data_IF_779235845293
#
_entry.id   IF_779235845293
#
_cell.length_a   1.000
_cell.length_b   1.000
_cell.length_c   1.000
_cell.angle_alpha   90.00
_cell.angle_beta   90.00
_cell.angle_gamma   90.00
#
_symmetry.space_group_name_H-M   'P 1'
#
loop_
_entity.id
_entity.type
_entity.pdbx_description
1 polymer ?
#
# COMPACT_ATOMS: atom_id res chain seq x y z
N UNK A 1 -14.39 16.35 2.51
CA UNK A 1 -13.23 15.92 2.72
C UNK A 1 -12.84 15.39 1.45
N UNK A 2 -11.42 15.64 1.15
CA UNK A 2 -10.57 15.01 -0.39
C UNK A 2 -10.63 13.82 0.04
N UNK A 3 -10.42 13.46 -1.66
CA UNK A 3 -10.01 11.73 -1.75
C UNK A 3 -8.45 11.72 -2.15
N UNK A 4 -8.12 10.57 -2.09
CA UNK A 4 -6.98 10.74 -2.59
C UNK A 4 -6.87 9.02 -3.48
N UNK A 5 -6.09 9.38 -4.63
CA UNK A 5 -6.65 8.38 -5.97
C UNK A 5 -5.50 7.25 -5.54
N UNK A 6 -4.16 7.69 -4.62
CA UNK A 6 -3.10 6.10 -4.19
C UNK A 6 -2.77 6.57 -3.04
N UNK A 7 -2.11 5.38 -2.32
CA UNK A 7 -1.60 5.88 -1.06
C UNK A 7 -0.04 4.74 -1.26
N UNK A 8 0.94 5.05 -1.09
CA UNK A 8 2.39 4.79 -0.80
C UNK A 8 2.65 4.24 0.79
N UNK A 9 2.70 2.95 1.22
CA UNK A 9 2.68 3.04 2.72
C UNK A 9 4.07 2.44 3.45
N UNK A 10 4.15 2.82 4.29
CA UNK A 10 5.49 2.13 4.88
C UNK A 10 4.97 1.16 5.82
N UNK A 11 5.23 -0.48 6.10
CA UNK A 11 4.68 -1.63 6.57
C UNK A 11 5.63 -1.52 7.69
N UNK A 12 6.68 -0.39 7.82
CA UNK A 12 7.43 -0.43 9.55
C UNK A 12 7.00 0.79 10.26
N UNK A 13 6.02 1.45 10.56
CA UNK A 13 5.38 2.04 11.85
C UNK A 13 5.06 1.87 12.70
N UNK A 14 5.59 2.80 13.46
CA UNK A 14 5.33 3.18 15.13
C UNK A 14 3.95 2.92 15.31
N UNK A 15 3.06 2.18 16.70
CA UNK A 15 2.05 2.23 16.90
C UNK A 15 0.81 1.31 16.32
N UNK A 16 0.69 1.91 15.01
CA UNK A 16 0.27 0.80 13.98
C UNK A 16 0.76 0.67 12.83
N UNK A 17 1.10 -0.70 12.70
CA UNK A 17 2.11 -0.93 11.35
C UNK A 17 1.21 -0.84 9.66
N UNK A 18 1.72 -0.86 8.87
CA UNK A 18 1.40 -0.71 7.59
C UNK A 18 0.44 -1.63 6.87
N UNK A 19 0.45 -3.49 7.97
CA UNK A 19 -0.43 -4.41 7.63
C UNK A 19 -2.12 -3.95 7.97
N UNK A 20 -1.67 -3.47 9.42
CA UNK A 20 -2.84 -3.47 10.48
C UNK A 20 -3.83 -1.60 9.37
N UNK A 21 -2.55 -0.83 9.77
CA UNK A 21 -3.51 0.51 8.36
C UNK A 21 -3.88 0.02 7.33
N UNK A 22 -3.42 -0.36 6.56
CA UNK A 22 -4.09 -1.06 5.19
C UNK A 22 -5.67 -2.16 5.64
N UNK A 23 -5.68 -2.81 6.18
CA UNK A 23 -6.87 -3.33 6.86
C UNK A 23 -7.71 -2.93 7.57
N UNK A 24 -7.68 -1.77 8.08
CA UNK A 24 -8.38 -0.27 8.77
C UNK A 24 -9.07 -0.11 7.12
N UNK A 25 -8.33 0.74 6.57
CA UNK A 25 -8.89 1.49 5.74
C UNK A 25 -9.83 0.46 4.19
N UNK A 26 -9.47 -0.62 4.63
CA UNK A 26 -10.37 -1.76 3.44
C UNK A 26 -11.66 -2.18 4.16
N UNK A 27 -11.68 -1.62 5.89
CA UNK A 27 -12.59 -1.65 6.65
C UNK A 27 -13.84 -0.09 6.90
N UNK A 28 -13.47 0.71 6.06
CA UNK A 28 -13.97 1.84 5.89
C UNK A 28 -15.56 1.71 5.55
N UNK A 29 -16.00 2.11 6.06
CA UNK A 29 -17.70 2.31 5.44
C UNK A 29 -17.93 3.26 3.93
N UNK A 30 -16.98 4.39 3.74
CA UNK A 30 -16.78 4.32 2.30
C UNK A 30 -16.20 3.60 1.38
N UNK A 31 -17.09 2.92 0.34
CA UNK A 31 -16.15 1.96 -0.50
C UNK A 31 -15.54 2.55 -1.09
N UNK A 32 -15.66 3.92 -1.59
CA UNK A 32 -14.60 4.58 -2.69
C UNK A 32 -13.09 4.88 -2.26
N UNK A 33 -13.26 5.15 -0.52
CA UNK A 33 -12.16 5.23 -0.04
C UNK A 33 -10.87 4.05 0.35
N UNK A 34 -12.37 2.87 1.03
CA UNK A 34 -11.75 1.62 1.08
C UNK A 34 -11.52 1.10 -0.11
N UNK A 35 -11.99 1.15 -1.42
CA UNK A 35 -10.74 0.97 -2.99
C UNK A 35 -9.93 1.89 -3.32
N UNK A 36 -9.22 2.58 -2.25
CA UNK A 36 -7.97 3.46 -3.03
C UNK A 36 -7.05 2.44 -2.77
N UNK A 37 -6.01 2.47 -3.90
CA UNK A 37 -4.67 1.34 -4.18
C UNK A 37 -4.08 1.88 -2.65
N UNK A 38 -3.94 0.63 -2.45
CA UNK A 38 -2.23 0.73 -1.31
C UNK A 38 -1.10 -0.13 -1.94
N UNK A 39 -0.56 0.88 -2.16
CA UNK A 39 1.21 0.01 -2.28
C UNK A 39 2.40 0.45 -0.73
N UNK A 40 2.75 -1.13 -0.79
CA UNK A 40 3.30 -1.36 0.23
C UNK A 40 4.79 -0.48 0.02
N UNK A 41 5.24 0.09 1.00
CA UNK A 41 6.82 0.51 0.43
C UNK A 41 7.75 -0.61 1.85
N UNK A 42 8.13 -1.39 1.24
CA UNK A 42 9.70 -2.46 2.29
C UNK A 42 10.67 -2.24 2.18
N UNK A 43 11.46 -2.87 3.28
CA UNK A 43 12.95 -2.35 3.14
C UNK A 43 13.49 -3.84 2.59
N UNK A 44 12.32 -4.49 2.42
CA UNK A 44 13.23 -6.04 2.34
C UNK A 44 12.09 -6.38 1.17
N UNK A 45 12.10 -6.78 -0.10
CA UNK A 45 11.31 -7.50 -0.93
C UNK A 45 11.30 -8.90 -0.83
N UNK A 46 11.03 -9.97 0.75
CA UNK A 46 11.15 -11.09 1.20
C UNK A 46 9.30 -11.35 0.66
N UNK A 47 9.31 -12.67 0.06
CA UNK A 47 7.91 -12.70 -0.25
C UNK A 47 7.16 -13.25 0.76
N UNK A 48 7.32 -13.25 1.87
CA UNK A 48 6.31 -12.84 3.05
C UNK A 48 5.73 -12.16 3.57
N UNK A 49 6.37 -11.07 3.18
CA UNK A 49 6.24 -9.35 3.59
C UNK A 49 5.04 -8.87 2.34
N UNK A 50 5.74 -9.91 1.02
CA UNK A 50 4.39 -9.95 -0.16
C UNK A 50 3.18 -10.39 0.08
N UNK A 51 3.65 -11.24 0.94
CA UNK A 51 1.63 -12.20 1.27
C UNK A 51 1.61 -11.81 1.76
N UNK A 52 1.97 -10.70 3.75
CA UNK A 52 1.52 -10.37 4.31
C UNK A 52 0.59 -8.78 4.00
N UNK A 53 1.54 -7.87 3.04
CA UNK A 53 0.74 -6.69 2.21
C UNK A 53 -1.07 -7.26 1.49
N UNK A 54 -0.95 -8.43 0.94
CA UNK A 54 -1.49 -8.74 -0.07
C UNK A 54 -2.73 -9.02 0.13
N UNK A 55 -2.95 -10.15 1.65
CA UNK A 55 -3.59 -10.45 2.75
C UNK A 55 -4.07 -9.25 3.46
N UNK A 56 -3.56 -8.21 4.57
CA UNK A 56 -4.15 -7.26 4.24
C UNK A 56 -4.53 -6.19 3.47
N UNK A 57 -4.95 -6.29 1.97
CA UNK A 57 -5.66 -5.60 1.36
C UNK A 57 -4.84 -5.04 0.56
N UNK A 58 -3.56 -5.08 0.44
CA UNK A 58 -2.52 -3.91 -0.82
C UNK A 58 -2.68 -4.56 -1.58
N UNK A 59 -2.25 -3.59 -2.46
CA UNK A 59 -2.47 -3.90 -4.07
C UNK A 59 -1.19 -3.96 -4.69
N UNK A 60 -0.05 -3.10 -4.09
CA UNK A 60 1.23 -3.34 -4.86
C UNK A 60 2.40 -3.56 -3.90
N UNK A 61 3.47 -4.32 -4.13
CA UNK A 61 4.77 -3.61 -3.17
C UNK A 61 5.75 -2.96 -4.05
N UNK A 62 6.92 -2.25 -3.15
CA UNK A 62 8.00 -1.44 -3.72
C UNK A 62 8.73 -1.92 -2.26
N UNK A 63 9.96 -1.88 -3.17
CA UNK A 63 11.28 -2.43 -2.22
C UNK A 63 11.87 -0.84 -1.92
N UNK A 64 12.67 -0.23 -0.60
CA UNK A 64 13.32 1.02 -0.48
C UNK A 64 14.82 0.41 -0.79
N UNK A 65 15.44 0.97 -1.49
CA UNK A 65 15.09 2.71 -2.59
C UNK A 65 14.30 2.58 -3.32
N UNK A 66 13.44 3.78 -3.42
CA UNK A 66 12.16 3.63 -4.59
C UNK A 66 12.91 3.53 -6.22
N UNK A 67 12.63 2.72 -6.88
CA UNK A 67 13.04 2.70 -8.35
C UNK A 67 11.99 3.82 -8.67
N UNK A 68 12.50 4.54 -9.29
CA UNK A 68 11.94 5.57 -10.43
C UNK A 68 11.07 4.90 -11.53
N UNK A 69 11.68 3.83 -12.34
CA UNK A 69 10.73 3.07 -13.44
C UNK A 69 9.59 2.46 -13.03
N UNK A 70 10.12 2.01 -11.26
CA UNK A 70 8.82 0.67 -11.04
C UNK A 70 7.46 1.91 -10.58
N UNK A 71 7.92 2.86 -9.94
CA UNK A 71 7.10 4.14 -9.29
C UNK A 71 5.96 4.55 -10.54
N UNK A 72 6.50 4.91 -11.90
CA UNK A 72 6.40 5.11 -13.22
C UNK A 72 5.50 4.08 -13.41
N UNK A 73 6.06 2.70 -13.40
CA UNK A 73 4.36 1.90 -14.16
C UNK A 73 4.18 1.39 -12.87
N UNK A 74 3.98 1.79 -11.72
CA UNK A 74 2.69 1.77 -10.79
C UNK A 74 2.00 3.09 -10.91
N UNK A 75 2.29 4.31 -11.27
CA UNK A 75 1.52 5.05 -11.39
C UNK A 75 0.71 5.28 -12.73
N UNK A 76 1.12 4.78 -13.88
CA UNK A 76 0.68 4.12 -14.78
C UNK A 76 -0.44 3.90 -15.07
N UNK A 77 -0.52 2.23 -14.13
CA UNK A 77 -1.57 1.05 -13.77
C UNK A 77 -2.64 1.49 -13.23
N UNK A 78 -2.52 2.54 -11.96
CA UNK A 78 -3.54 2.84 -11.26
C UNK A 78 -3.81 4.52 -11.30
N UNK A 79 -3.62 5.33 -11.45
CA UNK A 79 -4.26 6.46 -12.16
C UNK A 79 -4.42 6.48 -13.50
#
# INVERSE_FOLDING_TARGET
AGTYDIIFMDIQMPLMNGYEAAAAIRNLDDNVKAATPIIAMTANAFAEDVILAKNAGMNEHMAKPIDINKLNDILKKWL
#
